data_IF_954569354099
#
_entry.id   IF_954569354099
#
_cell.length_a   1.000
_cell.length_b   1.000
_cell.length_c   1.000
_cell.angle_alpha   90.00
_cell.angle_beta   90.00
_cell.angle_gamma   90.00
#
_symmetry.space_group_name_H-M   'P 1'
#
loop_
_entity.id
_entity.type
_entity.pdbx_description
1 polymer ?
#
# COMPACT_ATOMS: atom_id res chain seq x y z
N UNK A 1 7.05 12.93 -21.63
CA UNK A 1 7.65 11.81 -20.51
C UNK A 1 6.30 11.62 -19.41
N UNK A 2 5.66 11.97 -20.11
CA UNK A 2 4.05 12.16 -18.83
C UNK A 2 3.20 11.52 -18.77
N UNK A 3 2.76 10.59 -19.90
CA UNK A 3 1.72 9.68 -19.69
C UNK A 3 2.40 8.77 -18.84
N UNK A 4 3.32 8.11 -18.46
CA UNK A 4 4.27 7.10 -17.57
C UNK A 4 3.92 7.90 -16.03
N UNK A 5 4.13 8.84 -15.99
CA UNK A 5 4.02 9.76 -14.60
C UNK A 5 2.73 9.89 -13.96
N UNK A 6 1.39 9.69 -14.66
CA UNK A 6 0.04 10.04 -14.15
C UNK A 6 -0.14 8.34 -14.59
N UNK A 7 -0.14 7.56 -15.21
CA UNK A 7 -0.21 6.56 -14.68
C UNK A 7 0.16 5.55 -13.32
N UNK A 8 1.74 5.90 -13.01
CA UNK A 8 1.77 5.47 -11.38
C UNK A 8 1.28 6.12 -10.27
N UNK A 9 1.03 6.96 -10.35
CA UNK A 9 0.25 7.95 -9.46
C UNK A 9 -0.95 7.53 -9.33
N UNK A 10 -1.71 7.15 -10.43
CA UNK A 10 -2.68 6.93 -10.38
C UNK A 10 -3.28 5.21 -10.01
N UNK A 11 -2.48 4.43 -10.03
CA UNK A 11 -2.05 3.02 -9.41
C UNK A 11 -2.13 3.23 -8.28
N UNK A 12 -1.24 3.87 -7.38
CA UNK A 12 -0.86 4.35 -6.57
C UNK A 12 -1.82 4.88 -5.71
N UNK A 13 -2.61 6.02 -5.94
CA UNK A 13 -3.94 6.69 -5.43
C UNK A 13 -4.64 6.19 -5.18
N UNK A 14 -5.56 5.26 -6.46
CA UNK A 14 -6.28 4.28 -6.45
C UNK A 14 -6.10 3.45 -4.96
N UNK A 15 -4.87 2.68 -5.06
CA UNK A 15 -4.34 1.56 -4.21
C UNK A 15 -5.47 2.10 -2.77
N UNK A 16 -4.29 3.28 -2.28
CA UNK A 16 -4.27 4.10 -1.14
C UNK A 16 -5.81 4.67 -0.97
N UNK A 17 -6.21 4.94 -1.68
CA UNK A 17 -8.14 5.59 -1.60
C UNK A 17 -8.64 3.46 -1.15
N UNK A 18 -8.31 3.36 -2.13
CA UNK A 18 -9.32 1.83 -1.32
C UNK A 18 -8.84 1.01 0.11
N UNK A 19 -7.45 1.06 0.13
CA UNK A 19 -7.00 0.63 1.52
C UNK A 19 -7.05 1.53 2.68
N UNK A 20 -7.09 2.82 2.01
CA UNK A 20 -7.70 3.60 3.51
C UNK A 20 -9.49 3.42 3.51
N UNK A 21 -10.20 3.43 2.66
CA UNK A 21 -11.84 2.70 2.97
C UNK A 21 -11.75 1.81 3.27
N UNK A 22 -10.93 0.60 3.38
CA UNK A 22 -11.01 -0.82 4.13
C UNK A 22 -10.68 -0.44 5.07
N UNK A 23 -9.57 0.44 5.54
CA UNK A 23 -9.70 0.54 6.75
C UNK A 23 -10.45 0.75 7.48
N UNK A 24 -10.88 2.31 7.07
CA UNK A 24 -11.83 2.64 8.01
C UNK A 24 -13.17 1.97 8.06
N UNK A 25 -13.99 0.87 7.14
CA UNK A 25 -14.70 0.51 7.30
C UNK A 25 -14.80 -0.64 8.30
N UNK A 26 -13.61 -1.03 8.49
CA UNK A 26 -13.22 -2.47 9.48
C UNK A 26 -12.11 -1.45 10.69
N UNK A 27 -12.21 -0.63 11.03
CA UNK A 27 -11.06 -0.09 11.91
C UNK A 27 -12.07 0.02 13.20
N UNK A 28 -13.38 0.46 13.57
CA UNK A 28 -13.86 -0.33 14.77
C UNK A 28 -14.29 -1.32 14.71
N UNK A 29 -15.73 -2.11 14.22
CA UNK A 29 -15.36 -3.66 14.19
C UNK A 29 -14.35 -4.65 14.31
N UNK A 30 -13.40 -4.26 13.87
CA UNK A 30 -11.91 -5.26 14.34
C UNK A 30 -11.73 -5.16 15.58
N UNK A 31 -11.71 -3.42 15.85
CA UNK A 31 -11.19 -3.52 17.75
C UNK A 31 -12.59 -3.29 18.84
N UNK A 32 -14.03 -3.62 18.23
CA UNK A 32 -14.77 -4.68 18.83
C UNK A 32 -14.63 -5.99 18.98
N UNK A 33 -14.57 -6.50 17.77
CA UNK A 33 -13.91 -8.16 17.83
C UNK A 33 -13.42 -8.58 16.40
N UNK A 34 -12.27 -8.54 16.34
CA UNK A 34 -11.50 -8.64 15.32
C UNK A 34 -11.64 -9.96 14.49
N UNK A 35 -12.16 -11.23 15.56
CA UNK A 35 -12.15 -12.48 14.90
C UNK A 35 -13.85 -12.44 14.59
N UNK A 36 -14.76 -11.60 15.10
CA UNK A 36 -15.94 -11.82 14.60
C UNK A 36 -15.81 -11.50 12.74
N UNK A 37 -15.07 -10.19 12.42
CA UNK A 37 -15.12 -9.67 11.17
C UNK A 37 -13.74 -9.96 10.15
N UNK A 38 -12.95 -10.62 10.82
CA UNK A 38 -11.80 -11.38 10.01
C UNK A 38 -12.15 -12.12 8.49
N UNK A 39 -13.25 -12.79 8.85
CA UNK A 39 -13.12 -13.16 7.61
C UNK A 39 -14.01 -12.39 5.79
N UNK A 40 -14.60 -11.64 6.70
CA UNK A 40 -15.78 -10.56 5.71
C UNK A 40 -14.32 -9.56 5.62
N UNK A 41 -13.68 -8.96 6.30
CA UNK A 41 -12.29 -8.54 6.13
C UNK A 41 -11.82 -8.78 5.38
N UNK A 42 -10.81 -10.02 4.95
CA UNK A 42 -10.32 -10.25 4.19
C UNK A 42 -10.94 -10.83 3.22
N UNK A 43 -12.28 -11.19 3.33
CA UNK A 43 -13.05 -11.18 1.61
C UNK A 43 -12.75 -10.04 0.64
N UNK A 44 -13.44 -8.44 1.53
CA UNK A 44 -13.10 -7.52 1.12
C UNK A 44 -11.86 -6.47 0.18
N UNK A 45 -10.67 -7.63 1.27
CA UNK A 45 -9.59 -7.03 0.81
C UNK A 45 -8.80 -7.88 -0.06
N UNK A 46 -9.19 -9.27 -0.31
CA UNK A 46 -8.52 -10.19 -1.77
C UNK A 46 -8.85 -9.11 -3.01
N UNK A 47 -9.82 -8.56 -3.21
CA UNK A 47 -10.22 -7.89 -4.48
C UNK A 47 -9.50 -6.96 -5.19
N UNK A 48 -8.75 -6.10 -4.05
CA UNK A 48 -8.47 -4.52 -3.72
C UNK A 48 -6.58 -5.65 -4.38
N UNK A 49 -6.33 -6.96 -2.98
CA UNK A 49 -4.94 -6.65 -3.48
C UNK A 49 -4.76 -7.46 -4.96
N UNK A 50 -5.94 -8.40 -5.57
CA UNK A 50 -6.31 -8.69 -6.72
C UNK A 50 -5.96 -7.76 -8.10
N UNK A 51 -6.48 -6.77 -7.73
CA UNK A 51 -6.33 -5.43 -8.95
C UNK A 51 -4.77 -4.74 -8.60
N UNK A 52 -3.95 -4.22 -7.53
CA UNK A 52 -3.24 -3.65 -7.42
C UNK A 52 -2.01 -4.24 -6.82
N UNK A 53 -1.96 -5.81 -6.84
CA UNK A 53 -0.46 -6.39 -6.27
C UNK A 53 -0.30 -7.58 -6.91
N UNK A 54 0.77 -7.32 -7.25
CA UNK A 54 1.51 -8.97 -7.36
C UNK A 54 1.14 -10.26 -6.83
N UNK A 55 0.68 -11.47 -7.50
CA UNK A 55 0.48 -13.04 -6.02
C UNK A 55 1.51 -12.72 -5.50
N UNK A 56 2.84 -12.79 -6.19
CA UNK A 56 4.41 -13.03 -5.36
C UNK A 56 4.47 -11.96 -4.81
N UNK A 57 4.01 -10.85 -5.07
CA UNK A 57 4.22 -9.40 -3.95
C UNK A 57 4.82 -9.78 -2.51
N UNK A 58 6.09 -9.23 -2.00
CA UNK A 58 7.08 -9.27 -1.08
C UNK A 58 5.70 -9.04 0.19
N UNK A 59 5.72 -10.17 0.87
CA UNK A 59 4.64 -9.61 2.27
C UNK A 59 3.36 -9.72 1.90
N UNK A 60 3.02 -9.62 0.55
CA UNK A 60 1.18 -9.45 0.32
C UNK A 60 0.37 -10.25 1.41
N UNK A 61 1.00 -11.34 1.38
CA UNK A 61 0.03 -12.44 1.79
C UNK A 61 -0.03 -12.68 3.42
N UNK A 62 0.71 -11.76 3.75
CA UNK A 62 0.52 -11.02 5.86
C UNK A 62 -0.17 -10.59 6.09
N UNK A 63 -1.13 -9.37 5.19
CA UNK A 63 -2.02 -8.67 5.61
C UNK A 63 -3.39 -9.49 5.16
N UNK A 64 -2.84 -10.93 4.16
CA UNK A 64 -4.29 -11.26 4.03
C UNK A 64 -4.31 -12.66 5.21
N UNK A 65 -3.55 -12.90 5.20
CA UNK A 65 -3.59 -13.88 6.19
C UNK A 65 -3.98 -13.29 8.05
N UNK A 66 -3.54 -11.85 8.41
CA UNK A 66 -3.67 -11.42 9.74
C UNK A 66 -4.12 -9.84 9.24
N UNK A 67 -5.34 -9.52 8.52
CA UNK A 67 -5.69 -7.99 8.34
C UNK A 67 -5.87 -7.21 9.87
N UNK A 68 -4.92 -6.15 9.95
CA UNK A 68 -5.24 -5.78 10.26
C UNK A 68 -5.34 -3.68 9.78
N UNK A 69 -5.92 -3.31 11.27
CA UNK A 69 -6.61 -1.97 11.06
C UNK A 69 -5.98 -0.88 11.77
N UNK A 70 -5.99 0.22 11.72
CA UNK A 70 -5.42 1.67 12.35
C UNK A 70 -6.34 3.01 12.19
N UNK A 71 -6.06 2.96 13.37
CA UNK A 71 -6.90 4.83 13.32
C UNK A 71 -5.46 6.16 13.73
N UNK A 72 -4.82 7.12 12.95
CA UNK A 72 -5.34 6.80 11.49
C UNK A 72 -4.58 5.57 10.92
N UNK A 73 -5.63 6.00 9.59
CA UNK A 73 -5.11 4.94 8.61
C UNK A 73 -3.57 4.47 7.83
N UNK A 74 -2.93 3.73 7.51
CA UNK A 74 -1.77 3.33 7.46
C UNK A 74 -1.25 4.22 5.62
N UNK A 75 -2.60 3.94 5.14
CA UNK A 75 -2.59 4.92 3.86
C UNK A 75 -3.85 6.02 3.63
N UNK A 76 -3.34 7.59 3.40
CA UNK A 76 -3.57 8.74 3.20
C UNK A 76 -3.27 9.39 2.03
N UNK A 77 -4.66 9.48 0.82
CA UNK A 77 -3.69 10.20 -0.55
C UNK A 77 -4.35 11.26 -0.11
N UNK A 78 -5.25 11.73 0.49
CA UNK A 78 -5.70 13.16 0.51
C UNK A 78 -4.28 13.91 1.81
N UNK A 79 -2.92 13.44 2.32
CA UNK A 79 -2.62 14.04 3.04
C UNK A 79 -0.36 13.66 3.07
N UNK A 80 -1.13 12.34 2.21
CA UNK A 80 0.06 11.65 2.01
C UNK A 80 0.93 12.12 0.88
N UNK A 81 2.36 12.21 1.02
CA UNK A 81 2.90 13.06 -0.20
C UNK A 81 4.13 12.14 -0.77
N UNK A 82 4.11 12.50 -2.44
CA UNK A 82 4.63 11.79 -3.03
C UNK A 82 5.95 12.84 -3.35
N UNK A 83 7.09 11.95 -2.44
CA UNK A 83 8.32 13.05 -2.25
C UNK A 83 9.26 13.09 -3.58
N UNK A 84 9.29 11.74 -4.12
CA UNK A 84 10.38 11.42 -5.56
C UNK A 84 9.72 10.48 -6.41
N UNK A 85 9.85 10.51 -7.34
CA UNK A 85 10.01 8.71 -8.14
C UNK A 85 11.08 9.02 -9.05
N UNK A 86 11.07 7.63 -9.23
CA UNK A 86 12.29 7.02 -9.81
C UNK A 86 11.21 5.72 -11.22
N UNK A 87 11.47 6.49 -12.18
CA UNK A 87 10.41 5.59 -13.23
C UNK A 87 11.50 5.53 -14.32
N UNK A 88 11.39 4.00 -14.75
CA UNK A 88 11.78 3.11 -15.71
C UNK A 88 11.12 2.48 -16.39
N UNK A 89 11.44 1.73 -17.69
CA UNK A 89 10.78 0.86 -18.88
C UNK A 89 9.34 0.21 -18.24
N UNK A 90 9.84 -0.37 -17.02
CA UNK A 90 9.13 -1.87 -16.43
C UNK A 90 9.03 -1.84 -14.95
N UNK A 91 9.71 -0.72 -14.07
CA UNK A 91 9.62 -0.71 -12.66
C UNK A 91 9.83 1.28 -12.45
N UNK A 92 8.90 1.15 -11.74
CA UNK A 92 8.68 2.17 -10.48
C UNK A 92 8.77 2.05 -9.58
N UNK A 93 9.51 3.05 -8.90
CA UNK A 93 9.76 3.68 -7.31
C UNK A 93 8.71 5.01 -6.72
N UNK A 94 8.11 4.72 -6.22
CA UNK A 94 7.35 5.99 -5.29
C UNK A 94 7.90 5.91 -3.79
N UNK A 95 8.43 7.42 -3.62
CA UNK A 95 9.00 7.43 -2.02
C UNK A 95 7.86 8.55 -1.48
N UNK A 96 7.13 8.28 -0.88
CA UNK A 96 5.77 8.56 0.07
C UNK A 96 5.86 8.73 1.42
N UNK A 97 6.14 10.10 1.88
CA UNK A 97 6.13 10.86 2.79
C UNK A 97 4.64 10.43 4.01
N UNK A 98 4.82 10.04 5.21
CA UNK A 98 3.32 9.72 5.39
C UNK A 98 3.40 11.10 6.37
N UNK A 99 2.35 11.93 6.31
CA UNK A 99 1.57 12.79 7.10
C UNK A 99 0.89 12.83 8.38
N UNK A 100 0.19 11.35 8.32
CA UNK A 100 -0.43 11.35 10.05
C UNK A 100 0.42 9.84 10.47
N UNK A 101 0.26 9.97 11.98
CA UNK A 101 1.00 9.12 12.80
C UNK A 101 2.60 9.29 12.68
N UNK A 102 3.36 8.11 13.04
CA UNK A 102 4.60 8.57 13.05
C UNK A 102 5.14 8.50 11.89
N UNK A 103 4.49 9.28 10.62
CA UNK A 103 5.71 9.89 9.76
C UNK A 103 5.97 9.21 9.08
N UNK A 104 5.94 7.93 8.84
CA UNK A 104 7.15 7.05 8.25
C UNK A 104 7.07 7.47 6.64
N UNK A 105 8.00 7.51 6.78
CA UNK A 105 8.72 7.14 4.83
C UNK A 105 8.93 5.70 4.79
N UNK A 106 7.76 5.85 3.11
CA UNK A 106 7.71 4.91 2.53
C UNK A 106 8.20 4.44 1.52
N UNK A 107 8.83 3.44 0.34
CA UNK A 107 9.16 3.03 -0.49
C UNK A 107 8.30 2.26 -1.51
N UNK A 108 7.34 2.41 -2.25
CA UNK A 108 6.55 1.13 -2.83
C UNK A 108 7.21 1.30 -4.54
N UNK A 109 7.69 0.04 -4.93
CA UNK A 109 8.19 -0.49 -6.09
C UNK A 109 7.09 -1.37 -6.60
N UNK A 110 6.25 -0.57 -7.56
CA UNK A 110 5.38 -0.51 -8.80
C UNK A 110 6.39 -1.44 -10.33
N UNK A 111 5.79 -2.47 -10.79
CA UNK A 111 6.61 -3.10 -11.71
C UNK A 111 5.34 -3.87 -12.79
N UNK A 112 5.76 -3.49 -14.22
CA UNK A 112 4.91 -3.81 -15.11
C UNK A 112 5.30 -5.30 -15.46
N UNK A 113 4.50 -5.78 -15.87
CA UNK A 113 4.56 -7.35 -16.87
C UNK A 113 3.08 -7.71 -17.43
N UNK A 114 3.02 -8.25 -18.39
CA UNK A 114 2.45 -8.52 -19.63
C UNK A 114 1.50 -7.25 -19.74
N UNK A 115 2.30 -5.99 -20.00
CA UNK A 115 1.46 -4.69 -20.25
C UNK A 115 0.55 -4.05 -19.09
N UNK A 116 0.57 -4.62 -18.05
CA UNK A 116 0.06 -4.47 -16.32
C UNK A 116 1.30 -4.16 -15.23
N UNK A 117 0.46 -2.71 -14.41
CA UNK A 117 1.36 -2.21 -13.77
C UNK A 117 0.64 -2.75 -12.23
N UNK A 118 1.88 -3.51 -11.16
CA UNK A 118 1.09 -3.48 -10.15
C UNK A 118 2.26 -4.10 -9.06
N UNK A 119 1.83 -3.41 -7.73
CA UNK A 119 2.46 -3.08 -6.34
C UNK A 119 3.36 -4.79 -6.32
N UNK A 120 4.86 -4.57 -6.36
CA UNK A 120 5.99 -5.67 -6.18
C UNK A 120 5.95 -5.80 -4.40
N UNK A 121 6.22 -4.39 -4.01
CA UNK A 121 6.79 -4.73 -2.46
C UNK A 121 6.76 -2.71 -2.18
N UNK A 122 6.63 -3.42 -0.89
CA UNK A 122 6.51 -1.77 0.08
C UNK A 122 7.86 -2.25 1.06
N UNK A 123 8.53 -1.31 1.42
CA UNK A 123 9.60 -0.97 1.88
C UNK A 123 9.17 0.16 3.26
N UNK A 124 9.38 0.27 4.21
CA UNK A 124 9.77 1.39 5.31
C UNK A 124 11.19 1.99 5.38
N UNK A 125 11.27 3.35 5.60
CA UNK A 125 13.05 3.58 6.11
C UNK A 125 12.95 3.47 7.31
N UNK A 126 14.25 2.79 8.05
CA UNK A 126 14.15 3.39 9.39
C UNK A 126 15.52 4.28 9.43
N UNK A 127 15.17 5.50 10.12
CA UNK A 127 15.91 6.60 10.39
C UNK A 127 17.07 6.00 11.44
N UNK A 128 17.29 5.68 12.16
CA UNK A 128 18.32 4.93 13.08
C UNK A 128 19.38 4.22 12.03
N UNK A 129 18.80 3.68 11.33
CA UNK A 129 20.46 2.40 10.51
C UNK A 129 19.90 3.04 9.30
N UNK A 130 19.76 3.69 8.56
CA UNK A 130 19.50 4.28 7.60
C UNK A 130 19.15 3.48 6.56
N UNK A 131 18.42 2.88 6.84
CA UNK A 131 18.25 1.68 5.66
C UNK A 131 16.76 1.78 5.31
N UNK A 132 16.19 1.05 4.17
CA UNK A 132 15.15 0.56 3.71
C UNK A 132 14.78 -1.21 3.85
N UNK A 133 13.70 -1.31 5.01
CA UNK A 133 13.35 -2.37 5.15
C UNK A 133 11.81 -3.08 4.79
N UNK A 134 11.63 -4.26 4.21
CA UNK A 134 10.68 -5.04 3.57
C UNK A 134 9.58 -4.77 4.54
N UNK A 135 8.30 -4.49 4.30
CA UNK A 135 7.06 -4.03 5.13
C UNK A 135 5.93 -5.06 4.49
N UNK A 136 4.83 -5.32 4.75
CA UNK A 136 3.97 -5.84 4.47
C UNK A 136 3.35 -4.98 3.77
N UNK A 137 2.68 -5.12 2.90
CA UNK A 137 1.89 -4.18 1.90
C UNK A 137 0.57 -3.54 2.74
#
# INVERSE_FOLDING_TARGET
>A
MDDKMDEATEIFSSFSVQMKCWNDKFYLPMKESAVAVSKQAVAELAPIFGQYVWPDAVRSEERLNNPSTSQPSDYDPDIDTIENREISKSKILLHVQKNTGFRNKFRYTIVKRKNEWKLLRRDVFNDLSGKWKSHHI
#
